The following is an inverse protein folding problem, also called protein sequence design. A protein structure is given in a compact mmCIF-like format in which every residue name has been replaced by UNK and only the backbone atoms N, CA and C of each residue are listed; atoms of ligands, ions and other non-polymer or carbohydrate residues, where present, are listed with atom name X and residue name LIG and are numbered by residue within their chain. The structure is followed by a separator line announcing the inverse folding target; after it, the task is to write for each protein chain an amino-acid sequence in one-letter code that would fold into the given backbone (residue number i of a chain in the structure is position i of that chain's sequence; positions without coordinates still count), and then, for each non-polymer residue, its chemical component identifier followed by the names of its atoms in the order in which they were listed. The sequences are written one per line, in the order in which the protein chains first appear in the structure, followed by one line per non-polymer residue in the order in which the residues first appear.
data_IF_346617549964
#
_entry.id   IF_346617549964
#
_cell.length_a   1.000
_cell.length_b   1.000
_cell.length_c   1.000
_cell.angle_alpha   90.00
_cell.angle_beta   90.00
_cell.angle_gamma   90.00
#
_symmetry.space_group_name_H-M   'P 1'
#
loop_
_entity.id
_entity.type
_entity.pdbx_description
1 polymer ?
#
# COMPACT_ATOMS: atom_id res chain seq x y z
N UNK A 1 -19.47 59.48 49.55
CA UNK A 1 -20.11 58.55 49.30
C UNK A 1 -19.93 57.63 47.87
N UNK A 2 -20.11 56.29 48.17
CA UNK A 2 -20.30 55.69 46.91
C UNK A 2 -18.38 55.16 46.85
N UNK A 3 -18.30 53.66 47.10
CA UNK A 3 -17.51 52.59 46.96
C UNK A 3 -17.94 52.17 45.53
N UNK A 4 -16.51 51.38 45.34
CA UNK A 4 -16.23 49.89 45.14
C UNK A 4 -14.90 50.15 44.46
N UNK A 5 -14.49 48.83 44.78
CA UNK A 5 -13.10 48.06 44.55
C UNK A 5 -12.64 47.46 43.84
N UNK A 6 -11.63 47.10 42.98
CA UNK A 6 -10.85 46.92 41.56
C UNK A 6 -10.75 44.81 42.18
N UNK A 7 -10.28 44.15 40.99
CA UNK A 7 -9.63 43.25 40.58
C UNK A 7 -10.19 42.25 40.07
N UNK A 8 -9.89 42.22 38.24
CA UNK A 8 -9.72 41.44 37.44
C UNK A 8 -8.26 40.58 36.79
N UNK A 9 -7.87 39.97 37.74
CA UNK A 9 -6.48 39.43 37.08
C UNK A 9 -6.39 38.53 35.88
N UNK A 10 -5.35 38.56 35.09
CA UNK A 10 -4.79 37.37 34.06
C UNK A 10 -5.72 36.01 33.67
N UNK A 11 -5.69 35.48 32.97
CA UNK A 11 -5.79 34.29 32.06
C UNK A 11 -5.47 34.49 30.25
N UNK A 12 -4.31 33.63 30.75
CA UNK A 12 -4.18 33.70 28.51
C UNK A 12 -5.03 32.35 28.04
N UNK A 13 -4.98 32.78 26.88
CA UNK A 13 -4.94 31.56 26.45
C UNK A 13 -4.55 31.92 24.83
N UNK A 14 -3.00 31.91 24.63
CA UNK A 14 -1.86 31.81 23.85
C UNK A 14 -2.17 30.17 23.16
N UNK A 15 -2.69 30.55 21.94
CA UNK A 15 -3.47 29.94 20.52
C UNK A 15 -1.97 29.10 20.52
N UNK A 16 -1.67 28.06 21.02
CA UNK A 16 -0.44 27.12 20.84
C UNK A 16 -1.33 25.91 19.81
N UNK A 17 -0.20 26.55 18.46
CA UNK A 17 0.18 25.71 17.31
C UNK A 17 -0.65 24.49 17.24
N UNK A 18 -1.24 23.75 16.79
CA UNK A 18 -1.60 22.19 16.57
C UNK A 18 -1.60 22.78 14.60
N UNK A 19 0.06 22.97 14.48
CA UNK A 19 0.45 21.94 13.24
C UNK A 19 0.95 20.97 13.60
N UNK A 20 -0.74 20.18 13.52
CA UNK A 20 -0.60 18.61 13.11
C UNK A 20 -0.35 18.43 11.45
N UNK A 21 1.02 18.04 11.40
CA UNK A 21 1.67 17.33 10.51
C UNK A 21 0.54 16.41 9.78
N UNK A 22 0.37 17.22 8.54
CA UNK A 22 0.07 16.83 6.82
C UNK A 22 1.29 15.89 6.32
N UNK A 23 1.09 14.48 6.91
CA UNK A 23 1.63 13.55 6.67
C UNK A 23 0.78 13.35 5.03
N UNK A 24 1.81 13.13 4.23
CA UNK A 24 1.70 12.78 3.11
C UNK A 24 0.68 12.01 3.36
N UNK A 25 -0.94 11.82 2.64
CA UNK A 25 -1.63 10.86 2.75
C UNK A 25 -1.31 9.47 1.87
N UNK A 26 -0.14 9.39 0.79
CA UNK A 26 0.10 8.63 0.28
C UNK A 26 0.87 7.63 0.63
N UNK A 27 1.86 8.30 1.46
CA UNK A 27 2.64 7.70 2.60
C UNK A 27 2.06 6.83 3.72
N UNK A 28 1.17 7.45 4.11
CA UNK A 28 0.15 6.35 5.23
C UNK A 28 -0.82 5.99 4.78
N UNK A 29 -1.38 5.83 3.30
CA UNK A 29 -1.50 4.69 2.55
C UNK A 29 -0.95 3.50 2.34
N UNK A 30 0.19 3.92 1.80
CA UNK A 30 1.19 2.65 1.51
C UNK A 30 1.55 1.89 2.97
N UNK A 31 1.69 2.67 3.63
CA UNK A 31 1.90 1.89 4.99
C UNK A 31 0.98 0.62 5.72
N UNK A 32 -0.64 1.21 5.12
CA UNK A 32 -1.55 0.31 5.63
C UNK A 32 -1.98 -0.84 4.56
N UNK A 33 -1.63 -0.28 3.29
CA UNK A 33 -2.17 -1.25 2.10
C UNK A 33 -1.66 -2.67 2.37
N UNK A 34 -0.51 -2.63 3.07
CA UNK A 34 -0.13 -4.42 3.33
C UNK A 34 -0.77 -4.96 4.21
N UNK A 35 -1.97 -4.49 5.22
CA UNK A 35 -3.00 -4.93 6.06
C UNK A 35 -3.87 -5.32 5.36
N UNK A 36 -4.28 -4.99 4.18
CA UNK A 36 -5.66 -5.01 3.02
C UNK A 36 -5.35 -6.23 2.72
N UNK A 37 -6.80 -7.03 2.68
CA UNK A 37 -6.78 -8.24 2.18
C UNK A 37 -6.19 -8.08 0.06
N UNK A 38 -6.07 -9.07 -0.32
CA UNK A 38 -5.83 -8.84 -1.77
C UNK A 38 -6.93 -8.71 -2.65
N UNK A 39 -6.71 -7.81 -3.65
CA UNK A 39 -7.59 -7.49 -4.35
C UNK A 39 -8.69 -6.35 -3.78
N UNK A 40 -8.52 -5.94 -2.74
CA UNK A 40 -9.42 -4.80 -1.60
C UNK A 40 -8.56 -4.09 -1.03
N UNK A 41 -7.57 -3.54 -1.96
CA UNK A 41 -6.21 -1.96 -2.07
C UNK A 41 -7.25 -1.20 -2.78
N UNK A 42 -7.56 0.13 -2.17
CA UNK A 42 -7.65 1.03 -2.96
C UNK A 42 -7.54 1.29 -4.12
N UNK A 43 -6.09 0.85 -4.52
CA UNK A 43 -5.44 1.28 -5.53
C UNK A 43 -6.04 0.28 -6.55
N UNK A 44 -6.69 -0.65 -6.41
CA UNK A 44 -7.59 -1.89 -7.05
C UNK A 44 -8.87 -1.09 -7.70
N UNK A 45 -9.51 -0.73 -6.66
CA UNK A 45 -10.53 0.06 -7.72
C UNK A 45 -10.39 1.31 -7.98
N UNK A 46 -9.36 1.53 -8.21
CA UNK A 46 -8.54 3.16 -8.69
C UNK A 46 -7.29 2.96 -9.84
N UNK A 47 -7.76 1.78 -10.83
CA UNK A 47 -6.70 1.68 -11.67
C UNK A 47 -5.38 1.25 -11.56
N UNK A 48 -4.92 1.50 -10.28
CA UNK A 48 -3.33 1.56 -10.36
C UNK A 48 -2.75 0.44 -9.83
N UNK A 49 -3.46 -0.45 -9.29
CA UNK A 49 -2.57 -1.92 -9.11
C UNK A 49 -3.38 -2.92 -10.23
N UNK A 50 -2.90 -4.02 -10.64
CA UNK A 50 -3.17 -4.96 -11.65
C UNK A 50 -3.25 -6.29 -11.01
N UNK A 51 -4.42 -6.67 -10.72
CA UNK A 51 -4.60 -8.42 -10.43
C UNK A 51 -4.35 -9.49 -11.34
N UNK A 52 -3.68 -10.26 -11.07
CA UNK A 52 -3.31 -11.66 -11.98
C UNK A 52 -2.78 -13.22 -11.05
N UNK A 53 -2.46 -13.68 -12.17
CA UNK A 53 -1.95 -15.04 -11.63
C UNK A 53 -0.60 -15.12 -12.26
N UNK A 54 0.52 -15.48 -11.36
CA UNK A 54 2.31 -16.06 -11.97
C UNK A 54 2.16 -16.80 -12.98
N UNK A 55 2.91 -16.76 -14.11
CA UNK A 55 2.83 -17.13 -15.03
C UNK A 55 4.22 -18.18 -14.73
N UNK A 56 5.15 -17.10 -14.35
CA UNK A 56 6.75 -17.53 -14.52
C UNK A 56 7.39 -16.12 -13.92
N UNK A 57 8.40 -16.51 -13.11
CA UNK A 57 9.73 -15.59 -12.80
C UNK A 57 10.88 -15.94 -12.48
N UNK A 58 11.51 -14.35 -13.47
CA UNK A 58 12.82 -15.31 -13.69
C UNK A 58 14.00 -13.83 -14.11
N UNK A 59 15.21 -13.92 -13.71
CA UNK A 59 16.07 -12.60 -14.25
C UNK A 59 15.36 -11.29 -13.64
N UNK A 60 14.68 -11.21 -12.68
CA UNK A 60 13.92 -9.76 -11.62
C UNK A 60 12.72 -9.61 -12.68
N UNK A 61 12.31 -10.55 -14.07
CA UNK A 61 11.09 -10.33 -14.88
C UNK A 61 10.41 -11.37 -14.42
N UNK A 62 9.36 -10.52 -14.15
CA UNK A 62 7.60 -11.62 -13.26
C UNK A 62 6.70 -11.19 -14.67
N UNK A 63 5.88 -12.28 -14.97
CA UNK A 63 5.13 -12.70 -16.33
C UNK A 63 4.08 -13.09 -15.53
N UNK A 64 2.89 -12.28 -15.55
CA UNK A 64 1.38 -12.71 -15.17
C UNK A 64 0.38 -12.95 -16.13
N UNK A 65 -0.60 -13.08 -15.98
CA UNK A 65 -1.49 -13.43 -16.86
C UNK A 65 -2.68 -12.37 -15.87
N UNK A 66 -3.42 -11.60 -16.62
CA UNK A 66 -4.47 -10.70 -15.80
C UNK A 66 -5.77 -10.67 -16.46
N UNK A 67 -6.61 -10.36 -15.95
CA UNK A 67 -8.45 -10.52 -16.85
C UNK A 67 -8.00 -9.34 -17.49
N UNK A 68 -8.44 -8.95 -18.53
CA UNK A 68 -8.64 -8.24 -18.80
C UNK A 68 -7.36 -7.99 -20.27
N UNK A 69 -6.23 -8.61 -19.97
CA UNK A 69 -4.91 -8.56 -20.93
C UNK A 69 -5.29 -9.76 -21.38
N UNK A 70 -5.04 -9.42 -23.29
CA UNK A 70 -5.15 -11.41 -23.86
C UNK A 70 -3.86 -11.45 -24.16
N UNK A 71 -2.52 -11.15 -23.69
CA UNK A 71 -1.47 -11.46 -23.66
C UNK A 71 -0.93 -11.15 -22.07
N UNK A 72 0.08 -12.23 -21.70
CA UNK A 72 0.53 -12.02 -20.06
C UNK A 72 1.28 -10.96 -20.43
N UNK A 73 1.71 -10.39 -19.16
CA UNK A 73 2.12 -8.87 -18.91
C UNK A 73 3.60 -9.41 -18.39
N UNK A 74 4.46 -8.44 -18.48
CA UNK A 74 5.66 -8.32 -18.20
C UNK A 74 6.32 -7.58 -17.25
N UNK A 75 6.51 -7.87 -15.91
CA UNK A 75 6.68 -6.43 -15.10
C UNK A 75 8.23 -7.08 -14.26
N UNK A 76 9.02 -5.75 -14.64
CA UNK A 76 10.26 -5.31 -13.51
C UNK A 76 10.07 -5.41 -12.05
N UNK A 77 10.91 -6.47 -11.50
CA UNK A 77 11.15 -6.56 -10.51
C UNK A 77 12.45 -6.59 -9.64
N UNK A 78 12.28 -5.30 -8.51
CA UNK A 78 13.92 -5.17 -8.51
C UNK A 78 13.96 -5.31 -6.72
N UNK A 79 15.06 -5.00 -6.08
CA UNK A 79 15.97 -5.01 -4.90
C UNK A 79 14.68 -3.74 -3.98
N UNK A 80 14.24 -2.79 -4.88
CA UNK A 80 13.37 -1.98 -4.42
C UNK A 80 11.78 -2.11 -4.47
N UNK A 81 11.65 -3.38 -4.94
CA UNK A 81 10.21 -3.90 -4.62
C UNK A 81 9.21 -4.54 -3.74
N UNK A 82 8.46 -4.28 -2.84
CA UNK A 82 8.32 -4.49 -1.60
C UNK A 82 7.61 -5.61 -1.98
N UNK A 83 7.82 -6.56 -1.17
CA UNK A 83 6.56 -8.29 -1.19
C UNK A 83 6.03 -8.33 -0.13
N UNK A 84 4.78 -8.93 -0.12
CA UNK A 84 3.92 -9.08 1.11
C UNK A 84 3.25 -10.52 0.84
N UNK A 85 3.37 -11.20 1.59
CA UNK A 85 2.52 -12.30 1.80
C UNK A 85 1.17 -11.96 2.16
N UNK A 86 0.22 -12.31 1.33
CA UNK A 86 -1.35 -11.92 1.99
C UNK A 86 -2.13 -13.40 2.96
N UNK A 87 -2.08 -13.35 4.17
CA UNK A 87 -2.49 -14.05 4.83
C UNK A 87 -3.98 -14.17 5.20
N UNK A 88 -4.22 -12.89 5.14
CA UNK A 88 -5.54 -12.66 5.81
C UNK A 88 -6.98 -13.95 5.31
N UNK A 89 -7.16 -14.74 4.41
CA UNK A 89 -7.72 -15.98 4.30
C UNK A 89 -7.75 -16.82 5.44
N UNK A 90 -6.39 -16.79 5.72
CA UNK A 90 -5.99 -17.67 7.62
C UNK A 90 -6.53 -16.33 8.69
N UNK A 91 -6.74 -15.16 8.73
CA UNK A 91 -6.96 -14.53 9.91
C UNK A 91 -5.76 -13.92 10.25
N UNK A 92 -4.44 -14.05 9.81
CA UNK A 92 -3.32 -14.04 10.14
C UNK A 92 -3.11 -12.60 9.15
N UNK A 93 -2.03 -12.03 9.90
CA UNK A 93 -1.53 -10.92 9.72
C UNK A 93 -0.37 -10.86 7.95
N UNK A 94 0.01 -10.30 7.35
CA UNK A 94 0.32 -9.80 6.47
C UNK A 94 1.69 -10.08 6.73
N UNK A 95 2.52 -10.48 6.06
CA UNK A 95 4.29 -11.27 6.34
C UNK A 95 5.30 -10.17 5.03
N UNK A 96 6.70 -9.98 5.07
CA UNK A 96 6.91 -9.91 3.94
C UNK A 96 7.39 -11.00 3.32
N UNK A 97 7.50 -11.19 2.54
CA UNK A 97 7.86 -11.96 1.37
C UNK A 97 9.06 -11.64 0.57
N UNK A 98 9.14 -13.18 -0.49
CA UNK A 98 10.57 -13.05 -1.19
C UNK A 98 10.20 -13.02 -2.32
N UNK A 99 11.28 -12.77 -3.60
CA UNK A 99 10.97 -13.07 -4.51
C UNK A 99 10.93 -14.62 -4.87
N UNK A 100 11.17 -15.26 -4.39
CA UNK A 100 10.97 -17.08 -4.25
C UNK A 100 10.02 -17.31 -4.46
N UNK A 101 8.72 -16.65 -3.34
CA UNK A 101 7.63 -16.86 -3.41
C UNK A 101 6.85 -16.41 -4.26
N UNK A 102 7.26 -15.81 -5.39
CA UNK A 102 6.65 -15.33 -6.97
C UNK A 102 6.69 -17.15 -8.10
N UNK A 103 5.84 -18.08 -7.48
CA UNK A 103 5.72 -19.57 -8.04
C UNK A 103 4.75 -19.47 -8.38
N UNK A 104 4.64 -20.40 -9.70
CA UNK A 104 3.68 -20.27 -10.95
C UNK A 104 2.04 -20.39 -10.39
N UNK A 105 1.61 -20.03 -10.72
CA UNK A 105 -0.19 -20.05 -10.63
C UNK A 105 -0.48 -19.30 -9.07
N UNK A 106 0.50 -18.68 -8.33
CA UNK A 106 0.52 -17.96 -7.57
C UNK A 106 -0.80 -16.93 -7.83
N UNK A 107 -1.66 -16.27 -6.81
CA UNK A 107 -2.65 -15.03 -7.04
C UNK A 107 -1.61 -14.04 -6.76
N UNK A 108 -1.39 -13.16 -7.07
CA UNK A 108 -1.22 -11.02 -7.02
C UNK A 108 -1.88 -10.34 -7.19
N UNK A 109 -1.27 -9.47 -6.45
CA UNK A 109 -1.85 -7.53 -7.00
C UNK A 109 -0.42 -7.02 -6.83
N UNK A 110 -0.35 -6.27 -7.99
CA UNK A 110 0.46 -5.62 -8.51
C UNK A 110 0.51 -4.22 -8.13
N UNK A 111 1.21 -3.28 -7.45
CA UNK A 111 1.12 -1.87 -7.58
C UNK A 111 2.45 -1.22 -8.73
N UNK A 112 2.58 -0.94 -9.40
CA UNK A 112 3.27 0.27 -10.34
C UNK A 112 3.56 1.01 -9.97
N UNK A 113 5.25 1.02 -9.96
CA UNK A 113 5.96 2.17 -9.71
C UNK A 113 5.12 3.66 -10.29
N UNK A 114 4.48 3.39 -12.00
CA UNK A 114 4.14 4.24 -12.23
C UNK A 114 2.82 3.73 -13.68
N UNK A 115 1.41 3.93 -12.85
CA UNK A 115 0.89 3.10 -13.40
C UNK A 115 0.26 3.16 -15.33
N UNK A 116 1.09 4.29 -15.82
CA UNK A 116 0.87 4.78 -17.16
C UNK A 116 1.32 3.34 -17.60
N UNK A 117 2.69 3.24 -17.63
CA UNK A 117 3.67 2.43 -18.45
C UNK A 117 3.37 0.74 -17.85
N UNK A 118 3.51 0.69 -16.67
CA UNK A 118 3.34 -0.25 -15.58
C UNK A 118 4.35 -1.50 -16.11
N UNK A 119 5.63 -0.84 -16.43
CA UNK A 119 6.77 -1.78 -16.20
C UNK A 119 7.62 -2.24 -15.52
N UNK A 120 7.83 -1.57 -14.21
CA UNK A 120 8.03 -1.68 -12.95
C UNK A 120 6.80 -2.21 -11.87
N UNK A 121 7.36 -3.18 -10.81
CA UNK A 121 6.37 -3.19 -9.02
C UNK A 121 6.99 -1.89 -8.40
N UNK A 122 6.18 -1.31 -7.76
CA UNK A 122 6.44 -0.69 -5.96
C UNK A 122 5.92 -1.87 -5.34
N UNK A 123 5.15 -2.45 -5.33
CA UNK A 123 4.96 -3.22 -4.53
C UNK A 123 4.36 -4.77 -5.11
N UNK A 124 4.39 -6.07 -4.57
CA UNK A 124 3.76 -6.95 -5.10
C UNK A 124 2.76 -7.74 -3.45
N UNK A 125 1.74 -7.83 -3.83
CA UNK A 125 1.26 -8.88 -2.61
C UNK A 125 0.78 -10.25 -3.24
N UNK A 126 0.96 -11.34 -2.60
CA UNK A 126 1.05 -12.72 -3.46
C UNK A 126 -0.04 -13.33 -1.75
N UNK A 127 -1.08 -13.86 -2.83
CA UNK A 127 -1.66 -15.05 -1.84
C UNK A 127 -0.88 -15.82 -1.30
N UNK A 128 -0.96 -15.96 0.16
CA UNK A 128 0.02 -17.22 0.94
C UNK A 128 -0.67 -18.76 0.64
N UNK A 129 -0.36 -19.70 0.12
CA UNK A 129 -0.58 -20.80 -0.29
C UNK A 129 -1.51 -21.25 1.54
N UNK A 130 -2.47 -21.88 1.34
CA UNK A 130 -2.51 -22.93 1.96
C UNK A 130 -2.53 -24.02 1.94
#
# INVERSE_FOLDING_TARGET
MKTLNPLGPVLALTLCGALAAAAPAALAQRATERFIPLGQSPGVSGKTAMMGTVVRYANGMLTLSSPGYPAPQQVRVSAATEIWLDRSALRQSNVTGTPADLVAGRRIEIRFVDPATRQAAAWIKIQAGG
#
